data_IF_869663584557
#
_entry.id   IF_869663584557
#
_cell.length_a   1.000
_cell.length_b   1.000
_cell.length_c   1.000
_cell.angle_alpha   90.00
_cell.angle_beta   90.00
_cell.angle_gamma   90.00
#
_symmetry.space_group_name_H-M   'P 1'
#
loop_
_entity.id
_entity.type
_entity.pdbx_description
1 polymer ?
#
# COMPACT_ATOMS: atom_id res chain seq x y z
N UNK A 1 18.94 11.31 18.01
CA UNK A 1 17.58 11.45 17.92
C UNK A 1 17.20 10.65 16.24
N UNK A 2 15.78 10.28 16.29
CA UNK A 2 15.37 9.75 15.54
C UNK A 2 15.57 10.17 13.92
N UNK A 3 15.83 8.86 13.30
CA UNK A 3 16.35 9.29 11.52
C UNK A 3 14.94 9.83 11.29
N UNK A 4 15.25 11.11 10.32
CA UNK A 4 14.02 11.51 9.62
C UNK A 4 13.53 10.53 8.65
N UNK A 5 12.21 10.50 7.97
CA UNK A 5 11.70 9.18 7.13
C UNK A 5 11.56 10.20 5.86
N UNK A 6 12.41 9.21 5.16
CA UNK A 6 12.66 10.03 3.84
C UNK A 6 11.42 9.67 2.91
N UNK A 7 11.57 10.60 1.76
CA UNK A 7 10.07 10.65 0.59
C UNK A 7 10.70 11.29 -0.74
N UNK A 8 10.99 9.91 -1.26
CA UNK A 8 11.25 10.50 -2.56
C UNK A 8 9.81 11.00 -4.03
N UNK A 9 10.37 12.54 -4.33
CA UNK A 9 9.24 12.67 -4.82
C UNK A 9 9.28 12.70 -6.48
N UNK A 10 8.83 12.75 -7.15
CA UNK A 10 8.67 12.21 -8.73
C UNK A 10 8.08 12.73 -9.41
N UNK A 11 7.95 13.62 -10.13
CA UNK A 11 7.51 14.88 -10.42
C UNK A 11 7.61 15.99 -11.84
N UNK A 12 7.48 15.82 -12.81
CA UNK A 12 8.38 16.53 -13.65
C UNK A 12 8.02 18.33 -13.77
N UNK A 13 6.77 18.68 -13.38
CA UNK A 13 6.42 19.89 -12.59
C UNK A 13 7.42 20.15 -11.61
N UNK A 14 8.56 20.83 -11.84
CA UNK A 14 9.52 21.39 -10.31
C UNK A 14 8.24 22.04 -9.69
N UNK A 15 7.57 23.20 -9.87
CA UNK A 15 6.74 23.55 -8.87
C UNK A 15 6.11 22.92 -8.22
N UNK A 16 5.12 22.15 -8.43
CA UNK A 16 4.55 20.84 -7.88
C UNK A 16 5.40 20.45 -6.74
N UNK A 17 6.79 19.75 -7.31
CA UNK A 17 7.59 18.98 -6.66
C UNK A 17 8.30 19.38 -5.83
N UNK A 18 8.24 21.34 -5.26
CA UNK A 18 9.20 21.71 -4.82
C UNK A 18 7.98 22.13 -3.64
N UNK A 19 6.67 22.67 -4.09
CA UNK A 19 5.65 23.00 -3.19
C UNK A 19 5.37 21.23 -2.40
N UNK A 20 5.72 20.36 -2.82
CA UNK A 20 5.31 18.86 -1.95
C UNK A 20 5.95 19.02 -1.25
N UNK A 21 7.82 19.33 -1.75
CA UNK A 21 8.50 19.26 -0.66
C UNK A 21 8.71 20.11 0.32
N UNK A 22 8.08 21.22 0.18
CA UNK A 22 7.88 22.54 1.15
C UNK A 22 6.96 21.73 2.61
N UNK A 23 6.08 21.35 1.91
CA UNK A 23 4.27 21.04 3.05
C UNK A 23 5.21 19.65 4.02
N UNK A 24 6.23 18.40 3.27
CA UNK A 24 6.54 17.65 3.88
C UNK A 24 7.46 18.19 4.74
N UNK A 25 8.81 18.94 4.55
CA UNK A 25 9.99 19.09 4.91
C UNK A 25 9.12 20.04 6.51
N UNK A 26 8.23 20.45 6.51
CA UNK A 26 7.77 21.77 7.22
C UNK A 26 7.29 20.21 8.69
N UNK A 27 6.54 18.93 8.08
CA UNK A 27 6.24 18.22 8.75
C UNK A 27 7.01 16.81 9.38
N UNK A 28 8.84 17.49 9.33
CA UNK A 28 10.35 16.55 9.45
C UNK A 28 10.28 15.44 8.68
N UNK A 29 9.67 15.08 7.56
CA UNK A 29 10.59 14.51 6.47
C UNK A 29 11.81 15.15 5.69
N UNK A 30 12.00 13.79 5.44
CA UNK A 30 13.61 14.43 4.53
C UNK A 30 13.27 13.92 2.97
N UNK A 31 13.36 14.78 1.86
CA UNK A 31 12.36 15.15 1.22
C UNK A 31 13.74 15.27 -0.31
N UNK A 32 13.71 14.33 -1.35
CA UNK A 32 14.18 14.16 -2.62
C UNK A 32 13.57 14.47 -3.86
N UNK A 33 13.29 14.97 -4.40
CA UNK A 33 12.97 15.69 -5.49
C UNK A 33 13.67 14.93 -6.56
N UNK A 34 13.43 14.35 -7.52
CA UNK A 34 13.39 14.16 -9.26
C UNK A 34 12.50 14.01 -10.16
N UNK A 35 13.06 14.85 -11.45
CA UNK A 35 11.96 15.37 -12.07
C UNK A 35 12.02 13.95 -13.50
N UNK A 36 12.72 12.86 -13.60
CA UNK A 36 12.59 12.02 -14.98
C UNK A 36 13.00 10.44 -14.18
N UNK A 37 11.60 9.81 -15.06
CA UNK A 37 11.69 8.50 -14.55
C UNK A 37 12.77 7.69 -14.52
N UNK A 38 13.87 7.84 -15.36
CA UNK A 38 14.95 7.16 -15.27
C UNK A 38 15.55 7.21 -13.92
N UNK A 39 15.89 8.58 -13.68
CA UNK A 39 16.73 9.37 -12.32
C UNK A 39 15.90 8.63 -11.29
N UNK A 40 14.87 8.40 -10.95
CA UNK A 40 14.06 7.60 -10.36
C UNK A 40 14.23 6.73 -10.09
N UNK A 41 14.35 5.53 -10.63
CA UNK A 41 14.89 4.24 -10.33
C UNK A 41 16.33 4.24 -10.32
N UNK A 42 17.33 4.86 -10.74
CA UNK A 42 18.45 4.79 -9.93
C UNK A 42 18.41 5.77 -8.23
N UNK A 43 17.70 6.68 -8.26
CA UNK A 43 17.83 6.90 -6.88
C UNK A 43 16.70 6.24 -5.85
N UNK A 44 16.23 5.54 -6.41
CA UNK A 44 15.45 4.81 -5.35
C UNK A 44 16.19 3.67 -4.68
N UNK A 45 17.36 3.29 -5.53
CA UNK A 45 18.26 2.25 -4.85
C UNK A 45 19.07 3.02 -3.58
N UNK A 46 19.57 4.50 -3.93
CA UNK A 46 20.56 4.54 -3.51
C UNK A 46 20.24 5.55 -2.41
N UNK A 47 19.19 6.27 -2.16
CA UNK A 47 18.35 6.92 -1.16
C UNK A 47 17.11 5.85 -0.31
N UNK A 48 17.14 5.39 -0.84
CA UNK A 48 16.45 4.13 0.12
C UNK A 48 14.46 4.94 0.92
N UNK A 49 14.35 5.40 0.03
CA UNK A 49 12.66 5.94 0.52
C UNK A 49 12.08 5.20 1.55
N UNK A 50 11.31 6.08 2.66
CA UNK A 50 9.82 4.99 3.08
C UNK A 50 8.96 5.33 2.66
N UNK A 51 9.05 6.33 1.42
CA UNK A 51 7.44 6.45 0.71
C UNK A 51 8.08 7.16 -0.62
N UNK A 52 6.98 6.78 -1.53
CA UNK A 52 7.33 7.10 -2.87
C UNK A 52 5.92 8.51 -2.92
N UNK A 53 6.29 9.40 -3.56
CA UNK A 53 5.31 10.42 -4.33
C UNK A 53 5.51 10.19 -5.86
N UNK A 54 4.81 9.67 -6.26
CA UNK A 54 5.28 9.44 -8.43
C UNK A 54 3.84 9.74 -8.93
N UNK A 55 4.04 10.79 -9.76
CA UNK A 55 3.42 11.44 -11.07
C UNK A 55 3.39 10.11 -12.26
N UNK A 56 2.08 10.24 -12.60
CA UNK A 56 1.55 9.42 -13.49
C UNK A 56 2.09 9.77 -15.08
N UNK A 57 2.05 10.92 -15.52
CA UNK A 57 2.49 11.72 -16.49
C UNK A 57 4.03 12.28 -16.74
N UNK A 58 4.55 11.48 -16.18
CA UNK A 58 6.26 11.65 -16.16
C UNK A 58 6.75 11.70 -17.58
N UNK A 59 7.63 12.08 -18.72
CA UNK A 59 8.10 12.40 -19.63
C UNK A 59 9.66 11.10 -19.44
N UNK A 60 9.44 10.02 -20.75
CA UNK A 60 9.95 9.02 -21.04
C UNK A 60 9.69 7.69 -20.37
N UNK A 61 9.86 7.49 -19.44
CA UNK A 61 9.54 6.40 -18.26
C UNK A 61 7.82 6.87 -17.49
N UNK A 62 7.15 6.44 -17.92
CA UNK A 62 5.78 6.66 -16.90
C UNK A 62 5.63 6.38 -15.98
N UNK A 63 5.06 6.86 -15.02
CA UNK A 63 4.48 6.90 -13.49
C UNK A 63 4.32 4.89 -13.40
N UNK A 64 3.78 4.25 -14.39
CA UNK A 64 3.43 3.16 -14.17
C UNK A 64 4.36 1.95 -14.36
N UNK A 65 5.10 2.48 -15.43
CA UNK A 65 6.22 1.57 -15.66
C UNK A 65 7.10 1.72 -14.44
N UNK A 66 7.67 2.97 -13.85
CA UNK A 66 8.42 3.06 -12.37
C UNK A 66 7.59 2.39 -11.47
N UNK A 67 6.52 2.68 -11.13
CA UNK A 67 5.75 1.80 -10.26
C UNK A 67 6.38 0.05 -10.11
N UNK A 68 5.55 -0.51 -11.19
CA UNK A 68 6.18 -1.92 -11.51
C UNK A 68 7.09 -2.22 -11.60
N UNK A 69 8.29 -1.83 -11.78
CA UNK A 69 10.01 -1.51 -11.49
C UNK A 69 10.18 -2.01 -10.25
N UNK A 70 9.57 -0.95 -9.30
CA UNK A 70 10.30 -1.08 -8.04
C UNK A 70 9.30 -2.07 -7.43
N UNK A 71 8.06 -2.38 -7.68
CA UNK A 71 7.60 -3.53 -7.40
C UNK A 71 7.90 -5.04 -7.70
N UNK A 72 9.10 -4.98 -8.27
CA UNK A 72 9.46 -6.27 -8.88
C UNK A 72 10.37 -6.80 -7.18
N UNK A 73 11.32 -5.27 -6.72
CA UNK A 73 12.11 -5.73 -5.71
C UNK A 73 12.08 -4.81 -4.45
N UNK A 74 10.60 -4.39 -4.02
CA UNK A 74 10.26 -3.26 -2.99
C UNK A 74 8.93 -3.54 -2.67
N UNK A 75 8.44 -3.42 -1.55
CA UNK A 75 6.87 -2.91 -1.08
C UNK A 75 7.13 -2.11 -0.44
N UNK A 76 8.18 -1.02 -0.89
CA UNK A 76 7.52 0.45 -0.31
C UNK A 76 6.61 1.29 -0.95
N UNK A 77 5.73 1.61 0.15
CA UNK A 77 4.74 2.43 0.11
C UNK A 77 4.60 3.28 -1.31
N UNK A 78 3.95 3.25 -2.39
CA UNK A 78 3.86 4.19 -3.41
C UNK A 78 2.42 5.06 -3.52
N UNK A 79 2.04 6.49 -2.80
CA UNK A 79 1.13 6.99 -3.61
C UNK A 79 1.50 7.53 -5.33
N UNK A 80 0.38 7.46 -6.30
CA UNK A 80 0.56 7.95 -7.02
C UNK A 80 0.39 9.62 -7.16
N UNK A 81 0.64 10.15 -7.68
CA UNK A 81 -0.41 11.31 -8.37
C UNK A 81 -0.91 11.83 -9.42
N UNK A 82 -2.18 12.07 -9.60
CA UNK A 82 -2.50 12.22 -11.49
C UNK A 82 -3.48 13.31 -11.75
N UNK A 83 -3.20 13.39 -12.91
CA UNK A 83 -3.91 14.95 -13.38
C UNK A 83 -5.65 14.52 -13.45
N UNK A 84 -6.75 15.46 -13.11
CA UNK A 84 -8.35 14.63 -13.24
C UNK A 84 -8.48 14.47 -14.69
N UNK A 85 -8.70 13.50 -14.79
CA UNK A 85 -9.25 12.82 -15.94
C UNK A 85 -9.84 11.47 -16.19
N UNK A 86 -9.38 10.64 -15.77
CA UNK A 86 -10.09 8.88 -16.08
C UNK A 86 -10.04 8.37 -14.98
N UNK A 87 -11.04 7.60 -14.84
CA UNK A 87 -10.98 6.44 -13.82
C UNK A 87 -10.18 5.35 -14.31
N UNK A 88 -10.04 5.15 -15.30
CA UNK A 88 -9.26 4.47 -16.11
C UNK A 88 -7.49 3.83 -15.27
N UNK A 89 -7.00 5.67 -15.09
CA UNK A 89 -6.17 5.73 -14.76
C UNK A 89 -5.77 5.43 -13.59
N UNK A 90 -6.38 5.70 -12.53
CA UNK A 90 -6.80 4.99 -11.14
C UNK A 90 -6.73 3.83 -10.47
N UNK A 91 -7.36 2.90 -11.57
CA UNK A 91 -7.49 1.36 -11.83
C UNK A 91 -6.46 0.66 -12.01
N UNK A 92 -5.86 1.36 -13.50
CA UNK A 92 -4.61 1.10 -13.69
C UNK A 92 -3.49 1.06 -12.71
N UNK A 93 -3.23 2.25 -12.14
CA UNK A 93 -2.21 2.30 -11.32
C UNK A 93 -2.55 2.04 -9.99
N UNK A 94 -3.69 1.27 -9.44
CA UNK A 94 -3.48 0.49 -8.53
C UNK A 94 -3.20 -0.78 -8.87
N UNK A 95 -3.94 -1.52 -10.11
CA UNK A 95 -3.52 -2.76 -10.89
C UNK A 95 -1.76 -2.80 -10.57
N UNK A 96 -1.10 -1.98 -10.92
CA UNK A 96 0.16 -2.16 -10.95
C UNK A 96 0.87 -1.98 -9.25
N UNK A 97 0.35 -1.58 -8.38
CA UNK A 97 1.43 -2.22 -7.04
C UNK A 97 0.94 -0.43 -6.49
N UNK A 98 0.38 0.71 -6.80
CA UNK A 98 0.17 1.79 -6.08
C UNK A 98 -0.49 1.33 -4.69
N UNK A 99 -0.11 1.70 -3.45
CA UNK A 99 -1.22 1.77 -1.87
C UNK A 99 -2.09 2.89 -2.19
N UNK A 100 -1.78 4.09 -2.96
CA UNK A 100 -3.43 5.13 -2.75
C UNK A 100 -2.81 5.95 -4.19
N UNK A 101 -3.79 7.05 -4.04
CA UNK A 101 -3.43 7.83 -5.38
C UNK A 101 -3.74 9.78 -4.81
N UNK A 102 -3.10 10.24 -5.35
CA UNK A 102 -3.86 11.70 -5.22
C UNK A 102 -3.97 12.45 -6.40
N UNK A 103 -5.08 13.07 -6.70
CA UNK A 103 -5.59 13.83 -7.55
C UNK A 103 -4.64 15.60 -7.71
N UNK A 104 -4.30 15.77 -8.66
CA UNK A 104 -4.56 17.24 -9.26
C UNK A 104 -5.07 18.15 -9.57
N UNK A 105 -5.68 19.20 -8.87
CA UNK A 105 -4.99 19.69 -7.90
C UNK A 105 -5.47 19.03 -6.68
N UNK A 106 -4.51 18.68 -5.80
CA UNK A 106 -4.69 18.41 -4.19
C UNK A 106 -4.45 19.73 -2.74
N UNK A 107 -5.53 19.09 -2.31
CA UNK A 107 -5.13 20.29 -0.94
C UNK A 107 -3.52 19.57 -0.48
N UNK A 108 -2.97 20.70 0.40
CA UNK A 108 -1.62 20.41 1.16
C UNK A 108 -1.90 19.53 1.81
N UNK A 109 -2.94 19.83 3.21
CA UNK A 109 -3.21 19.44 4.16
C UNK A 109 -3.75 17.41 3.92
N UNK A 110 -4.51 17.50 2.61
CA UNK A 110 -4.89 16.02 2.72
C UNK A 110 -3.70 15.08 2.23
N UNK A 111 -2.59 15.66 1.11
CA UNK A 111 -1.46 15.16 1.13
C UNK A 111 -0.69 15.13 2.01
N UNK A 112 -0.26 15.85 3.42
CA UNK A 112 0.24 15.38 4.09
C UNK A 112 -0.44 14.14 4.82
N UNK A 113 -1.62 14.24 5.18
CA UNK A 113 -2.36 13.41 5.88
C UNK A 113 -2.30 12.27 5.60
N UNK A 114 -2.50 11.90 4.24
CA UNK A 114 -2.19 10.22 3.34
C UNK A 114 -1.31 9.97 3.25
N UNK A 115 0.05 10.90 2.91
CA UNK A 115 1.41 10.39 3.52
C UNK A 115 1.79 10.04 5.05
N UNK A 116 1.27 11.00 5.90
CA UNK A 116 1.50 10.53 7.44
C UNK A 116 0.45 8.83 7.99
N UNK A 117 -0.30 9.02 7.34
CA UNK A 117 -1.16 7.51 7.08
C UNK A 117 -0.33 6.66 6.89
N UNK A 118 0.29 6.87 5.86
CA UNK A 118 0.77 5.17 4.64
C UNK A 118 2.04 5.37 5.48
N UNK A 119 3.01 6.27 6.25
CA UNK A 119 4.67 5.83 6.98
C UNK A 119 3.86 5.62 8.34
N UNK A 120 2.72 5.67 8.97
CA UNK A 120 2.72 5.34 9.98
C UNK A 120 2.27 3.76 10.47
N UNK A 121 1.78 3.37 9.24
CA UNK A 121 1.32 1.79 8.93
C UNK A 121 2.85 1.34 8.72
N UNK A 122 3.81 1.88 7.76
CA UNK A 122 4.93 0.84 7.32
C UNK A 122 5.86 1.09 8.63
N UNK A 123 5.87 1.75 9.18
CA UNK A 123 6.47 1.93 10.42
C UNK A 123 6.29 0.63 11.73
N UNK A 124 5.16 1.07 11.79
CA UNK A 124 4.67 -0.28 12.59
C UNK A 124 5.18 -1.77 12.21
N UNK A 125 4.86 -1.68 11.08
CA UNK A 125 5.21 -2.99 10.44
C UNK A 125 7.37 -3.46 10.79
N UNK A 126 7.87 -2.00 10.75
CA UNK A 126 9.48 -2.55 10.99
C UNK A 126 9.82 -2.11 11.95
N UNK A 127 9.13 -1.96 13.55
CA UNK A 127 9.65 -1.46 14.66
C UNK A 127 9.64 -3.13 15.39
N UNK A 128 9.10 -4.17 14.89
CA UNK A 128 9.36 -5.61 15.53
C UNK A 128 11.04 -5.92 15.05
N UNK A 129 11.78 -5.17 15.72
CA UNK A 129 13.20 -6.28 15.55
C UNK A 129 12.80 -7.32 16.12
N UNK A 130 13.13 -8.16 15.58
CA UNK A 130 13.30 -10.08 16.16
C UNK A 130 14.72 -9.91 16.10
N UNK A 131 15.63 -10.60 16.98
CA UNK A 131 17.13 -11.36 16.89
C UNK A 131 17.04 -12.78 15.89
N UNK A 132 17.46 -12.95 15.26
CA UNK A 132 17.45 -14.13 14.79
C UNK A 132 18.13 -15.09 15.41
N UNK A 133 16.92 -16.31 15.75
CA UNK A 133 17.47 -17.44 16.23
C UNK A 133 16.34 -18.21 15.53
N UNK A 134 17.23 -19.47 15.17
CA UNK A 134 16.24 -20.61 14.38
C UNK A 134 15.14 -20.82 14.84
N UNK A 135 14.20 -21.96 13.43
CA UNK A 135 12.68 -21.71 13.28
C UNK A 135 12.17 -22.45 14.64
N UNK A 136 11.79 -21.77 15.47
CA UNK A 136 10.72 -21.59 16.54
C UNK A 136 9.42 -21.23 16.20
N UNK A 137 8.12 -21.92 15.80
CA UNK A 137 6.99 -21.11 15.94
C UNK A 137 6.78 -19.68 16.52
N UNK A 138 6.68 -19.02 15.64
CA UNK A 138 6.71 -17.18 16.14
C UNK A 138 5.60 -17.54 17.08
N UNK A 139 6.09 -16.28 18.19
CA UNK A 139 5.34 -16.13 19.34
C UNK A 139 4.30 -15.47 18.95
N UNK A 140 3.19 -15.78 19.13
CA UNK A 140 1.86 -15.03 19.03
C UNK A 140 1.83 -13.91 19.34
N UNK A 141 2.40 -12.92 19.63
CA UNK A 141 1.81 -11.65 20.46
C UNK A 141 1.53 -10.77 19.50
N UNK A 142 0.41 -10.30 19.58
CA UNK A 142 -0.37 -9.27 19.15
C UNK A 142 -1.58 -9.65 18.54
N UNK A 143 -2.32 -8.58 17.32
CA UNK A 143 -3.37 -8.70 16.66
C UNK A 143 -3.14 -9.49 15.45
N UNK A 144 -3.39 -10.84 15.53
CA UNK A 144 -3.53 -11.59 14.44
C UNK A 144 -4.61 -12.72 14.00
N UNK A 145 -4.66 -13.10 12.91
CA UNK A 145 -5.37 -14.60 12.87
C UNK A 145 -4.68 -15.24 11.76
N UNK A 146 -5.17 -16.79 12.42
CA UNK A 146 -4.52 -17.84 11.71
C UNK A 146 -5.73 -18.79 11.17
N UNK A 147 -5.39 -19.50 10.06
CA UNK A 147 -6.19 -20.48 9.15
C UNK A 147 -5.24 -21.06 8.60
N UNK A 148 -5.18 -22.33 8.57
CA UNK A 148 -4.68 -23.76 7.58
C UNK A 148 -3.76 -22.87 6.33
N UNK A 149 -2.55 -23.01 6.46
CA UNK A 149 -1.60 -22.24 5.86
C UNK A 149 -1.64 -20.86 5.65
N UNK A 150 -2.38 -20.51 6.43
CA UNK A 150 -2.40 -19.03 6.15
C UNK A 150 -2.00 -18.07 7.82
N UNK A 151 -1.20 -17.62 7.74
CA UNK A 151 -0.98 -16.69 9.15
C UNK A 151 -0.75 -15.20 8.89
N UNK A 152 -1.74 -13.92 9.40
CA UNK A 152 -1.80 -12.49 8.94
C UNK A 152 -1.70 -12.47 10.75
N UNK A 153 -0.64 -11.33 10.43
CA UNK A 153 -0.19 -10.47 11.89
C UNK A 153 -0.28 -9.17 11.05
N UNK A 154 -1.38 -8.38 12.12
CA UNK A 154 -1.45 -6.70 11.94
C UNK A 154 -0.52 -5.92 12.69
N UNK A 155 -0.39 -6.51 13.36
CA UNK A 155 0.99 -5.84 14.84
C UNK A 155 2.37 -5.75 13.82
N UNK A 156 2.77 -6.75 13.32
CA UNK A 156 4.41 -6.59 12.43
C UNK A 156 4.11 -6.59 11.11
N UNK A 157 2.90 -6.72 10.55
CA UNK A 157 3.05 -6.45 9.40
C UNK A 157 3.28 -7.74 8.45
N UNK A 158 2.82 -9.15 8.63
CA UNK A 158 3.35 -10.19 8.09
C UNK A 158 2.37 -11.19 7.73
N UNK A 159 2.74 -11.77 6.81
CA UNK A 159 1.92 -12.47 5.88
C UNK A 159 2.74 -14.05 6.14
N UNK A 160 2.23 -14.79 6.40
CA UNK A 160 2.88 -16.53 6.65
C UNK A 160 1.74 -17.21 5.61
N UNK A 161 2.37 -17.34 4.10
CA UNK A 161 1.70 -18.22 3.37
C UNK A 161 1.95 -19.48 2.94
N UNK A 162 1.74 -20.52 3.07
CA UNK A 162 2.53 -22.32 2.81
C UNK A 162 3.65 -22.43 3.57
N UNK A 163 3.68 -21.63 4.85
CA UNK A 163 5.22 -21.69 5.29
C UNK A 163 6.29 -20.72 5.06
N UNK A 164 5.78 -19.75 4.15
CA UNK A 164 6.47 -18.82 3.43
C UNK A 164 6.36 -17.76 3.69
N UNK A 165 6.83 -16.37 3.89
CA UNK A 165 7.05 -15.30 4.10
C UNK A 165 6.53 -14.57 2.74
N UNK A 166 5.13 -14.09 2.82
CA UNK A 166 4.66 -13.54 2.04
C UNK A 166 4.76 -12.29 2.11
N UNK A 167 5.20 -11.40 1.25
CA UNK A 167 5.58 -9.83 0.85
C UNK A 167 4.59 -9.30 0.42
N UNK A 168 3.83 -8.26 1.23
CA UNK A 168 2.30 -7.85 0.91
C UNK A 168 2.51 -6.54 1.08
N UNK A 169 2.40 -5.56 -0.11
CA UNK A 169 1.84 -4.06 0.94
C UNK A 169 0.98 -3.56 1.86
N UNK A 170 1.01 -2.90 2.15
CA UNK A 170 -0.02 -2.65 3.67
C UNK A 170 -0.99 -2.70 3.51
N UNK A 171 -1.39 -1.87 1.91
CA UNK A 171 -3.46 -1.89 1.84
C UNK A 171 -3.88 -3.40 1.61
N UNK A 172 -3.12 -3.93 0.83
CA UNK A 172 -3.14 -5.45 0.65
C UNK A 172 -3.73 -6.06 2.04
N UNK A 173 -2.39 -6.26 2.65
CA UNK A 173 -2.04 -6.72 4.23
C UNK A 173 -3.44 -6.58 5.22
N UNK A 174 -3.92 -5.05 5.39
CA UNK A 174 -4.58 -4.56 6.15
C UNK A 174 -6.22 -4.82 5.44
N UNK A 175 -6.20 -4.87 3.88
CA UNK A 175 -7.63 -5.36 3.40
C UNK A 175 -7.49 -6.97 4.09
N UNK A 176 -6.73 -8.09 3.78
CA UNK A 176 -6.82 -8.99 4.40
C UNK A 176 -7.06 -9.50 5.46
N UNK A 177 -6.43 -8.89 6.27
CA UNK A 177 -6.65 -9.00 7.78
C UNK A 177 -7.86 -8.46 8.15
N UNK A 178 -8.64 -7.64 7.72
CA UNK A 178 -9.46 -7.30 8.23
C UNK A 178 -10.96 -7.70 7.59
N UNK A 179 -10.72 -8.61 6.48
CA UNK A 179 -11.57 -9.76 5.96
C UNK A 179 -11.55 -10.71 6.83
N UNK A 180 -10.50 -11.39 6.93
CA UNK A 180 -10.22 -12.81 8.35
C UNK A 180 -10.68 -12.63 9.28
N UNK A 181 -10.30 -11.24 9.90
CA UNK A 181 -10.72 -11.00 11.20
C UNK A 181 -12.66 -11.11 11.72
N UNK A 182 -13.31 -11.17 10.24
CA UNK A 182 -14.31 -10.83 10.51
C UNK A 182 -14.75 -12.02 9.15
N UNK A 183 -14.33 -13.27 9.86
CA UNK A 183 -14.96 -14.57 8.73
C UNK A 183 -16.98 -14.54 8.75
N UNK A 184 -17.38 -14.98 7.25
CA UNK A 184 -18.39 -14.79 6.84
C UNK A 184 -18.77 -14.03 6.64
N UNK A 185 -18.87 -12.72 7.63
CA UNK A 185 -19.45 -11.38 7.12
C UNK A 185 -19.00 -10.87 6.11
N UNK A 186 -20.05 -10.45 5.74
CA UNK A 186 -20.22 -9.65 3.49
C UNK A 186 -19.85 -7.97 4.15
N UNK A 187 -18.92 -7.80 3.53
CA UNK A 187 -18.67 -5.78 3.80
C UNK A 187 -19.31 -5.40 2.05
N UNK A 188 -19.46 -4.37 1.60
CA UNK A 188 -19.85 -3.77 0.64
C UNK A 188 -18.94 -2.79 0.37
N UNK A 189 -18.53 -2.56 -0.61
CA UNK A 189 -17.15 -1.86 -0.95
C UNK A 189 -16.93 -0.68 -0.52
N UNK A 190 -18.00 0.08 -0.50
CA UNK A 190 -17.85 1.35 0.57
C UNK A 190 -17.57 1.30 1.96
N UNK A 191 -17.90 0.15 2.49
CA UNK A 191 -17.11 -0.23 4.25
C UNK A 191 -16.26 -0.45 4.15
N UNK A 192 -15.36 -1.54 3.41
CA UNK A 192 -14.12 -1.60 2.72
C UNK A 192 -12.95 -0.45 2.30
N UNK A 193 -13.50 0.41 1.47
CA UNK A 193 -13.11 1.96 1.42
C UNK A 193 -12.73 2.59 2.72
N UNK A 194 -13.66 2.43 3.39
CA UNK A 194 -13.80 3.50 4.63
C UNK A 194 -13.12 2.79 5.76
N UNK A 195 -12.56 1.77 6.05
CA UNK A 195 -12.06 0.51 6.97
C UNK A 195 -11.04 1.00 6.59
N UNK A 196 -10.28 0.80 5.27
CA UNK A 196 -9.23 0.34 5.32
C UNK A 196 -8.24 1.82 4.64
N UNK A 197 -9.34 2.52 3.72
CA UNK A 197 -8.86 3.89 3.70
C UNK A 197 -9.09 5.19 4.34
N UNK A 198 -10.18 5.01 5.35
CA UNK A 198 -10.73 6.21 5.55
C UNK A 198 -12.10 7.00 5.47
N UNK A 199 -12.83 7.14 6.19
CA UNK A 199 -13.64 8.02 6.32
C UNK A 199 -13.47 9.32 5.05
N UNK A 200 -12.35 10.27 4.96
CA UNK A 200 -12.01 11.20 3.77
C UNK A 200 -11.43 10.91 2.81
N UNK A 201 -11.77 9.47 2.10
CA UNK A 201 -10.54 8.88 1.05
C UNK A 201 -11.94 9.12 0.00
N UNK A 202 -11.30 10.39 -1.03
CA UNK A 202 -12.26 10.75 -2.03
C UNK A 202 -11.87 9.70 -3.39
N UNK A 203 -11.93 8.47 -2.98
CA UNK A 203 -11.27 7.26 -4.03
C UNK A 203 -12.51 6.57 -4.46
N UNK A 204 -12.26 5.97 -5.64
CA UNK A 204 -13.55 4.42 -6.31
C UNK A 204 -13.43 3.97 -5.62
N UNK A 205 -14.65 3.10 -5.32
CA UNK A 205 -15.28 1.98 -4.61
C UNK A 205 -14.53 1.08 -5.85
N UNK A 206 -13.78 0.62 -6.44
CA UNK A 206 -13.36 -0.51 -7.70
C UNK A 206 -11.85 -0.14 -7.09
N UNK A 207 -11.16 0.82 -6.26
CA UNK A 207 -10.27 0.52 -5.51
C UNK A 207 -9.92 -0.74 -4.89
N UNK A 208 -10.93 -1.33 -3.89
CA UNK A 208 -11.38 -2.55 -3.16
C UNK A 208 -11.38 -3.85 -3.87
N UNK A 209 -12.15 -3.75 -5.31
CA UNK A 209 -11.80 -4.49 -6.57
C UNK A 209 -10.39 -5.16 -6.95
N UNK A 210 -9.39 -3.95 -6.87
CA UNK A 210 -8.41 -3.97 -7.37
C UNK A 210 -7.45 -4.75 -6.28
N UNK A 211 -7.41 -4.25 -4.86
CA UNK A 211 -6.93 -4.84 -4.10
C UNK A 211 -6.89 -6.57 -3.73
N UNK A 212 -8.49 -6.35 -3.95
CA UNK A 212 -8.78 -8.03 -3.70
C UNK A 212 -8.25 -9.02 -4.92
N UNK A 213 -8.46 -8.45 -6.27
CA UNK A 213 -7.98 -9.19 -7.29
C UNK A 213 -6.35 -9.47 -6.82
N UNK A 214 -5.46 -8.77 -7.03
CA UNK A 214 -4.21 -8.44 -6.17
C UNK A 214 -4.30 -10.07 -5.08
N UNK A 215 -4.66 -9.77 -3.95
CA UNK A 215 -4.56 -10.69 -3.12
C UNK A 215 -5.41 -11.83 -3.59
N UNK A 216 -6.07 -12.83 -4.64
CA UNK A 216 -6.12 -13.97 -5.08
C UNK A 216 -5.44 -13.94 -6.33
N UNK A 217 -4.45 -13.00 -6.50
CA UNK A 217 -3.16 -13.08 -7.37
C UNK A 217 -2.07 -13.78 -6.85
N UNK A 218 -2.01 -13.45 -5.27
CA UNK A 218 -0.76 -13.52 -4.29
C UNK A 218 -0.76 -14.74 -2.86
N UNK A 219 -2.46 -15.24 -2.69
CA UNK A 219 -3.00 -16.15 -2.15
C UNK A 219 -4.35 -16.87 -3.05
N UNK A 220 -3.70 -18.28 -3.10
CA UNK A 220 -4.89 -19.11 -3.93
C UNK A 220 -6.58 -19.57 -2.45
N UNK A 221 -7.44 -19.42 -2.98
CA UNK A 221 -8.39 -20.19 -2.17
C UNK A 221 -8.01 -21.58 -1.67
N UNK A 222 -8.35 -21.75 -0.27
CA UNK A 222 -7.81 -22.72 0.74
C UNK A 222 -9.37 -23.78 0.52
N UNK A 223 -8.96 -25.19 0.50
CA UNK A 223 -10.15 -26.35 0.97
C UNK A 223 -11.34 -25.34 1.75
N UNK A 224 -10.42 -25.29 2.92
CA UNK A 224 -11.29 -24.93 4.14
C UNK A 224 -11.36 -23.14 4.39
N UNK A 225 -10.99 -22.23 3.27
CA UNK A 225 -11.47 -20.62 3.62
C UNK A 225 -10.74 -19.90 2.14
N UNK A 226 -11.49 -19.30 1.62
CA UNK A 226 -11.11 -18.30 0.59
C UNK A 226 -11.77 -16.80 0.46
N UNK A 227 -11.27 -16.24 -0.18
CA UNK A 227 -11.77 -14.67 -0.56
C UNK A 227 -13.06 -14.54 -1.23
N UNK A 228 -14.53 -14.46 -1.14
CA UNK A 228 -15.13 -14.61 -1.87
C UNK A 228 -15.89 -13.84 -2.75
N UNK A 229 -16.62 -13.27 -3.42
CA UNK A 229 -17.07 -12.00 -4.05
C UNK A 229 -18.89 -12.35 -3.81
N UNK A 230 -19.43 -11.52 -3.18
CA UNK A 230 -20.89 -11.36 -2.75
C UNK A 230 -21.28 -10.45 -4.36
N UNK A 231 -22.15 -10.74 -4.80
CA UNK A 231 -22.12 -10.36 -6.41
C UNK A 231 -23.07 -9.56 -6.07
N UNK A 232 -23.17 -8.34 -6.90
CA UNK A 232 -23.90 -7.06 -6.27
C UNK A 232 -23.68 -6.07 -4.95
N UNK A 233 -22.53 -6.86 -4.00
CA UNK A 233 -22.78 -6.76 -2.72
C UNK A 233 -21.46 -5.81 -2.21
N UNK A 234 -20.67 -7.27 -2.28
CA UNK A 234 -19.05 -6.96 -1.92
C UNK A 234 -18.52 -8.06 -1.54
N UNK A 235 -17.61 -8.16 -0.73
CA UNK A 235 -16.82 -9.01 -0.17
C UNK A 235 -16.54 -9.49 0.92
N UNK A 236 -16.35 -11.10 1.55
CA UNK A 236 -16.14 -11.48 2.40
C UNK A 236 -14.85 -12.78 2.87
N UNK A 237 -14.15 -12.88 3.88
CA UNK A 237 -13.71 -14.29 3.84
C UNK A 237 -14.09 -14.91 4.27
N UNK A 238 -14.60 -16.17 3.23
CA UNK A 238 -15.40 -17.31 3.50
C UNK A 238 -14.52 -18.57 4.44
N UNK A 239 -14.83 -18.95 5.41
CA UNK A 239 -14.48 -20.31 6.00
C UNK A 239 -15.47 -21.26 5.96
N UNK A 240 -15.11 -22.39 5.42
CA UNK A 240 -16.04 -23.37 5.17
C UNK A 240 -15.57 -24.58 6.38
N UNK A 241 -16.83 -25.47 6.05
CA UNK A 241 -16.87 -26.69 7.50
C UNK A 241 -16.52 -27.94 6.73
#
# INVERSE_FOLDING_TARGET
MAAKQKILIVDDDTNIAELISLYLTKECFDTLIVNDGEEALRHFQSYAPNLILLDLMLPGIDGYEICREIRKTSTVPIIMLSAKGEIFDKVLGLELGADDYIIKPFDSKELVARVKAVIRRFNNATTATIPQEAPSVPEQSGEFVAYPDLIINQTNYSVIYQNENLDMPPKELELLYFLASHPNQVFTREQLLDHIWGYDYIGDTRTVDVHIKRLREKIKDHETWGLATVWGIGYKFEVRK
#
